data_IF_544013935875
#
_entry.id   IF_544013935875
#
_cell.length_a   1.000
_cell.length_b   1.000
_cell.length_c   1.000
_cell.angle_alpha   90.00
_cell.angle_beta   90.00
_cell.angle_gamma   90.00
#
_symmetry.space_group_name_H-M   'P 1'
#
loop_
_entity.id
_entity.type
_entity.pdbx_description
1 polymer ?
#
# COMPACT_ATOMS: atom_id res chain seq x y z
N UNK A 1 -20.22 -24.21 48.50
CA UNK A 1 -19.71 -22.52 48.78
C UNK A 1 -18.26 -21.78 48.04
N UNK A 2 -18.60 -21.21 47.03
CA UNK A 2 -18.20 -19.93 46.93
C UNK A 2 -16.91 -19.04 47.50
N UNK A 3 -16.14 -18.41 46.63
CA UNK A 3 -16.17 -17.70 45.41
C UNK A 3 -14.49 -17.72 45.11
N UNK A 4 -14.50 -17.47 43.67
CA UNK A 4 -14.19 -16.40 42.96
C UNK A 4 -13.12 -15.14 43.47
N UNK A 5 -11.94 -15.14 43.05
CA UNK A 5 -11.87 -14.24 41.63
C UNK A 5 -9.98 -13.90 41.31
N UNK A 6 -9.94 -14.23 40.30
CA UNK A 6 -8.99 -13.45 39.15
C UNK A 6 -7.66 -12.63 39.23
N UNK A 7 -6.66 -12.86 38.34
CA UNK A 7 -5.47 -12.08 38.19
C UNK A 7 -4.01 -13.69 37.92
N UNK A 8 -3.81 -13.78 36.44
CA UNK A 8 -3.25 -12.87 35.32
C UNK A 8 -3.48 -13.88 34.26
N UNK A 9 -4.77 -13.80 33.30
CA UNK A 9 -4.55 -14.28 31.74
C UNK A 9 -4.31 -12.95 31.20
N UNK A 10 -2.62 -12.82 30.76
CA UNK A 10 -2.24 -11.45 29.86
C UNK A 10 -1.01 -11.68 29.58
N UNK A 11 -0.75 -12.90 29.25
CA UNK A 11 0.59 -13.03 28.36
C UNK A 11 0.20 -13.24 26.80
N UNK A 12 -0.86 -13.68 26.29
CA UNK A 12 -1.42 -13.24 24.68
C UNK A 12 -1.28 -12.26 24.33
N UNK A 13 -0.13 -10.92 24.43
CA UNK A 13 0.22 -10.18 23.39
C UNK A 13 0.94 -10.68 22.10
N UNK A 14 0.29 -11.32 21.36
CA UNK A 14 1.11 -12.12 20.22
C UNK A 14 1.96 -10.89 19.62
N UNK A 15 3.14 -10.77 19.45
CA UNK A 15 3.65 -10.80 18.62
C UNK A 15 3.23 -10.57 17.17
N UNK A 16 2.13 -9.57 16.53
CA UNK A 16 1.74 -9.42 15.24
C UNK A 16 2.86 -10.09 14.51
N UNK A 17 2.82 -11.24 13.49
CA UNK A 17 3.67 -11.28 12.24
C UNK A 17 3.48 -10.14 11.41
N UNK A 18 4.24 -9.60 11.63
CA UNK A 18 4.82 -8.96 10.32
C UNK A 18 4.99 -9.80 9.50
N UNK A 19 4.17 -9.69 8.44
CA UNK A 19 3.60 -10.85 7.80
C UNK A 19 4.51 -10.53 6.28
N UNK A 20 5.49 -9.65 6.71
CA UNK A 20 6.29 -8.87 5.67
C UNK A 20 5.46 -8.01 4.16
N UNK A 21 4.27 -7.97 4.73
CA UNK A 21 2.46 -7.15 4.38
C UNK A 21 2.58 -5.57 4.60
N UNK A 22 2.84 -4.64 3.86
CA UNK A 22 2.23 -3.35 4.28
C UNK A 22 0.80 -3.20 3.84
N UNK A 23 0.58 -2.60 4.68
CA UNK A 23 -1.08 -1.87 4.69
C UNK A 23 -0.91 -0.55 4.48
N UNK A 24 -1.37 0.37 3.57
CA UNK A 24 -1.19 1.86 3.39
C UNK A 24 -2.94 2.13 2.56
N UNK A 25 -3.27 3.76 3.21
CA UNK A 25 -4.19 4.08 2.72
C UNK A 25 -3.93 5.25 1.54
N UNK A 26 -5.00 4.96 0.62
CA UNK A 26 -4.56 5.61 -0.46
C UNK A 26 -4.64 7.29 0.01
N UNK A 27 -5.34 7.57 0.68
CA UNK A 27 -5.41 8.73 0.94
C UNK A 27 -4.51 9.38 2.05
N UNK A 28 -3.29 8.86 2.15
CA UNK A 28 -2.39 9.05 3.09
C UNK A 28 -0.92 9.23 1.83
N UNK A 29 -1.05 8.87 0.57
CA UNK A 29 -0.38 9.25 -0.31
C UNK A 29 0.04 10.32 -0.67
N UNK A 30 1.18 11.04 -0.90
CA UNK A 30 1.53 12.33 -1.12
C UNK A 30 2.16 12.17 -2.67
N UNK A 31 0.91 12.72 -3.08
CA UNK A 31 1.11 12.66 -4.93
C UNK A 31 2.38 14.42 -5.14
N UNK A 32 2.97 14.28 -6.50
CA UNK A 32 3.48 15.31 -6.65
C UNK A 32 3.02 16.06 -7.66
N UNK A 33 3.19 17.13 -8.33
CA UNK A 33 2.45 17.81 -8.89
C UNK A 33 1.25 17.50 -9.80
N UNK A 34 1.38 16.80 -10.75
CA UNK A 34 1.51 16.00 -11.90
C UNK A 34 0.27 14.89 -11.21
N UNK A 35 -0.31 14.76 -9.81
CA UNK A 35 -0.60 13.49 -9.12
C UNK A 35 -0.05 12.54 -9.20
N UNK A 36 1.08 12.30 -9.58
CA UNK A 36 2.17 11.08 -9.20
C UNK A 36 2.22 10.66 -7.87
N UNK A 37 2.33 9.19 -7.68
CA UNK A 37 3.51 8.88 -6.85
C UNK A 37 4.24 7.67 -7.17
N UNK A 38 4.96 7.05 -6.59
CA UNK A 38 5.93 6.50 -7.04
C UNK A 38 6.46 5.57 -5.87
N UNK A 39 6.47 4.52 -5.15
CA UNK A 39 6.51 3.51 -4.27
C UNK A 39 8.12 3.50 -4.53
N UNK A 40 9.19 3.52 -3.31
CA UNK A 40 10.59 2.60 -3.93
C UNK A 40 10.59 1.40 -2.65
N UNK A 41 11.00 0.64 -3.60
CA UNK A 41 10.54 -1.02 -2.47
C UNK A 41 11.98 -1.27 -1.99
N UNK A 42 13.17 -0.43 -1.38
CA UNK A 42 14.19 -0.68 -0.38
C UNK A 42 13.93 -2.08 -0.01
N UNK A 43 12.89 -1.79 0.94
CA UNK A 43 12.90 -3.31 1.69
C UNK A 43 12.29 -4.78 0.69
N UNK A 44 12.15 -4.67 0.11
CA UNK A 44 11.84 -6.00 -1.35
C UNK A 44 10.73 -6.74 -0.39
N UNK A 45 9.66 -5.72 -0.29
CA UNK A 45 7.89 -6.01 0.38
C UNK A 45 7.45 -6.46 -1.03
N UNK A 46 7.42 -8.31 -0.96
CA UNK A 46 6.72 -8.73 -2.18
C UNK A 46 5.55 -8.48 -2.60
N UNK A 47 4.62 -7.76 -1.82
CA UNK A 47 3.41 -7.31 -1.88
C UNK A 47 3.10 -5.96 -0.90
N UNK A 48 2.28 -4.70 -1.82
CA UNK A 48 1.81 -3.68 -0.91
C UNK A 48 -0.12 -4.27 -1.11
N UNK A 49 -0.60 -3.77 0.04
CA UNK A 49 -2.08 -3.57 0.59
C UNK A 49 -2.10 -2.33 0.57
N UNK A 50 -3.01 -1.49 -0.39
CA UNK A 50 -3.65 0.01 -0.47
C UNK A 50 -4.94 -0.09 -0.57
N UNK A 51 -5.10 0.26 0.54
CA UNK A 51 -6.78 0.68 1.20
C UNK A 51 -7.50 1.91 0.19
N UNK A 52 -8.82 1.40 -0.13
CA UNK A 52 -8.88 2.47 -1.17
C UNK A 52 -10.38 2.10 -1.51
N UNK A 53 -11.59 2.84 -1.28
CA UNK A 53 -12.53 3.25 -2.21
C UNK A 53 -12.65 3.91 -3.49
N UNK A 54 -11.39 3.95 -4.54
CA UNK A 54 -11.21 4.38 -5.84
C UNK A 54 -11.20 3.21 -6.64
N UNK A 55 -12.09 3.01 -7.47
CA UNK A 55 -11.59 2.47 -8.46
C UNK A 55 -10.47 2.67 -9.46
N UNK A 56 -9.67 1.43 -10.23
CA UNK A 56 -8.76 1.39 -10.88
C UNK A 56 -9.16 2.00 -12.13
N UNK A 57 -8.70 3.05 -12.63
CA UNK A 57 -9.52 2.96 -13.94
C UNK A 57 -8.52 3.06 -15.55
N UNK A 58 -6.94 2.60 -15.07
CA UNK A 58 -5.78 2.45 -16.18
C UNK A 58 -5.04 1.41 -15.30
N UNK A 59 -4.45 0.67 -15.77
CA UNK A 59 -3.30 -0.25 -15.39
C UNK A 59 -2.30 -0.51 -16.64
N UNK A 60 -1.32 -0.72 -16.38
CA UNK A 60 0.19 -1.19 -16.84
C UNK A 60 1.73 -1.00 -16.59
N UNK A 61 1.96 -1.87 -17.14
CA UNK A 61 3.88 -1.32 -17.32
C UNK A 61 3.97 -0.03 -18.20
N UNK A 62 4.80 0.51 -17.48
CA UNK A 62 5.49 1.88 -17.93
C UNK A 62 6.43 1.64 -19.05
N UNK A 63 6.35 2.11 -20.29
CA UNK A 63 7.34 2.01 -21.25
C UNK A 63 8.53 2.79 -21.22
N UNK A 64 8.25 3.91 -21.15
CA UNK A 64 9.22 5.47 -20.63
C UNK A 64 8.01 6.84 -19.91
N UNK A 65 8.63 7.10 -19.16
CA UNK A 65 8.21 8.71 -18.39
C UNK A 65 9.15 8.91 -17.35
N UNK A 66 9.43 10.03 -16.77
CA UNK A 66 10.00 10.69 -16.23
C UNK A 66 8.75 11.79 -15.09
N UNK A 67 8.74 11.52 -14.05
CA UNK A 67 7.50 11.92 -13.13
C UNK A 67 8.32 13.65 -13.11
N UNK A 68 7.00 14.39 -12.19
CA UNK A 68 7.47 16.06 -12.22
C UNK A 68 7.98 16.41 -10.72
N UNK A 69 8.30 14.93 -10.43
CA UNK A 69 9.66 14.57 -9.50
C UNK A 69 11.29 14.58 -9.61
N UNK A 70 10.97 14.25 -11.02
CA UNK A 70 12.18 13.91 -11.51
C UNK A 70 12.44 12.48 -11.62
N UNK A 71 11.83 11.46 -11.21
CA UNK A 71 11.79 10.04 -11.28
C UNK A 71 11.61 9.63 -12.22
N UNK A 72 12.72 8.59 -13.00
CA UNK A 72 12.42 7.86 -14.18
C UNK A 72 11.84 6.52 -13.75
N UNK A 73 10.71 6.38 -13.93
CA UNK A 73 9.66 5.24 -14.03
C UNK A 73 9.44 4.09 -15.20
N UNK A 74 10.32 3.64 -16.24
CA UNK A 74 10.22 2.63 -17.01
C UNK A 74 10.54 1.66 -16.52
N UNK A 75 9.60 0.96 -16.90
CA UNK A 75 9.78 -0.28 -16.58
C UNK A 75 8.74 -0.82 -15.37
N UNK A 76 8.44 0.22 -14.60
CA UNK A 76 7.40 0.14 -13.36
C UNK A 76 6.04 -0.23 -13.78
N UNK A 77 5.45 -1.08 -13.33
CA UNK A 77 3.73 -1.21 -12.77
C UNK A 77 3.27 0.02 -12.48
N UNK A 78 2.11 0.46 -13.43
CA UNK A 78 1.24 1.60 -12.77
C UNK A 78 -0.20 1.57 -13.02
N UNK A 79 -0.98 2.71 -11.55
CA UNK A 79 -2.49 2.31 -11.66
C UNK A 79 -2.83 3.54 -11.80
N UNK A 80 -3.72 3.84 -12.02
CA UNK A 80 -4.50 5.30 -12.24
C UNK A 80 -5.65 5.13 -11.31
N UNK A 81 -6.01 5.72 -10.67
CA UNK A 81 -7.42 6.19 -10.15
C UNK A 81 -8.42 7.02 -10.40
N UNK A 82 -9.69 6.54 -10.10
CA UNK A 82 -10.60 7.65 -11.02
C UNK A 82 -10.21 9.07 -10.27
N UNK A 83 -10.00 9.43 -9.47
CA UNK A 83 -9.80 10.84 -8.54
C UNK A 83 -8.48 11.29 -8.89
N UNK A 84 -7.64 10.43 -10.30
CA UNK A 84 -6.82 10.99 -11.15
C UNK A 84 -5.12 11.07 -10.09
N UNK A 85 -4.94 9.82 -9.03
CA UNK A 85 -3.95 10.06 -8.77
C UNK A 85 -3.29 8.82 -9.56
N UNK A 86 -2.10 8.51 -10.10
CA UNK A 86 -1.41 7.56 -10.65
C UNK A 86 -0.01 6.81 -9.85
N UNK A 87 -0.36 5.85 -9.52
CA UNK A 87 0.64 4.90 -8.91
C UNK A 87 1.47 4.11 -9.39
N UNK A 88 2.73 4.76 -8.99
CA UNK A 88 4.06 3.58 -9.79
C UNK A 88 4.76 2.74 -8.89
N UNK A 89 4.46 1.44 -8.88
CA UNK A 89 5.33 0.48 -8.32
C UNK A 89 6.39 -0.32 -9.04
N UNK A 90 7.10 -0.83 -8.25
CA UNK A 90 8.20 -2.08 -8.93
C UNK A 90 7.44 -2.78 -9.57
N UNK A 91 8.11 -3.64 -10.78
CA UNK A 91 7.10 -5.05 -11.12
C UNK A 91 7.53 -6.14 -10.49
N UNK A 92 8.63 -6.24 -9.35
CA UNK A 92 8.79 -7.30 -8.90
C UNK A 92 7.48 -7.29 -7.33
N UNK A 93 6.99 -6.56 -7.28
CA UNK A 93 6.33 -5.83 -6.39
C UNK A 93 4.46 -6.51 -6.56
N UNK A 94 3.40 -7.05 -5.66
CA UNK A 94 2.18 -7.16 -6.02
C UNK A 94 1.93 -6.02 -5.50
N UNK A 95 0.35 -5.20 -6.01
CA UNK A 95 -0.66 -4.43 -5.58
C UNK A 95 -1.37 -4.72 -5.51
N UNK A 96 -2.39 -5.40 -4.48
CA UNK A 96 -3.49 -5.53 -3.29
C UNK A 96 -4.63 -4.85 -3.35
N UNK A 97 -5.39 -4.30 -3.75
CA UNK A 97 -6.07 -3.11 -3.51
C UNK A 97 -7.40 -4.01 -2.94
N UNK A 98 -7.45 -3.41 -1.54
CA UNK A 98 -9.12 -3.05 -0.42
C UNK A 98 -9.87 -2.52 -0.52
N UNK A 99 -11.21 -2.63 -0.15
CA UNK A 99 -11.77 -1.55 0.10
C UNK A 99 -11.37 -1.04 1.40
N UNK A 100 -11.66 0.22 1.79
CA UNK A 100 -11.70 0.85 3.31
C UNK A 100 -12.81 0.31 4.13
N UNK A 101 -12.23 -0.48 5.23
CA UNK A 101 -13.31 -0.91 6.00
C UNK A 101 -13.94 0.72 7.11
N UNK A 102 -14.65 0.87 6.68
CA UNK A 102 -15.66 2.32 6.90
C UNK A 102 -15.88 2.02 8.26
#
# INVERSE_FOLDING_TARGET
>A
MRGRTTGEEDRERGWARDDGSLVLALSDLIADRDGEVVLFNDSRLPVLTLETDQRPVARGVVEAHVTASGVDVAGYNYVTFGNGLTLYYPRDMQLVLVSERG
#
